data_IF_289070189136
#
_entry.id   IF_289070189136
#
_cell.length_a   1.000
_cell.length_b   1.000
_cell.length_c   1.000
_cell.angle_alpha   90.00
_cell.angle_beta   90.00
_cell.angle_gamma   90.00
#
_symmetry.space_group_name_H-M   'P 1'
#
loop_
_entity.id
_entity.type
_entity.pdbx_description
1 polymer ?
#
# COMPACT_ATOMS: atom_id res chain seq x y z
N UNK A 1 37.58 -33.33 -6.24
CA UNK A 1 37.68 -31.52 -6.97
C UNK A 1 37.06 -31.34 -8.37
N UNK A 2 36.79 -31.71 -8.90
CA UNK A 2 35.83 -30.79 -10.15
C UNK A 2 34.54 -31.16 -9.61
N UNK A 3 34.21 -32.11 -9.15
CA UNK A 3 32.69 -32.42 -8.70
C UNK A 3 32.58 -31.52 -7.47
N UNK A 4 33.32 -31.44 -6.66
CA UNK A 4 33.14 -30.66 -5.56
C UNK A 4 32.98 -28.99 -5.89
N UNK A 5 33.78 -28.45 -6.80
CA UNK A 5 33.88 -27.60 -7.23
C UNK A 5 31.94 -27.10 -8.15
N UNK A 6 31.92 -28.07 -8.85
CA UNK A 6 30.49 -27.77 -9.23
C UNK A 6 29.53 -27.59 -8.50
N UNK A 7 29.35 -28.87 -7.44
CA UNK A 7 28.23 -28.65 -6.34
C UNK A 7 28.04 -27.52 -5.82
N UNK A 8 29.80 -27.06 -5.10
CA UNK A 8 29.60 -25.63 -4.56
C UNK A 8 29.28 -24.55 -5.68
N UNK A 9 29.82 -24.62 -6.74
CA UNK A 9 29.04 -23.44 -7.90
C UNK A 9 27.28 -23.70 -8.04
N UNK A 10 26.47 -24.52 -7.96
CA UNK A 10 25.71 -24.78 -7.99
C UNK A 10 24.68 -23.96 -6.56
N UNK A 11 25.51 -24.49 -5.63
CA UNK A 11 24.55 -23.76 -4.23
C UNK A 11 24.73 -22.31 -4.00
N UNK A 12 26.11 -22.22 -4.82
CA UNK A 12 26.14 -20.46 -5.37
C UNK A 12 25.10 -19.61 -6.02
N UNK A 13 24.72 -20.69 -7.23
CA UNK A 13 23.91 -20.13 -7.92
C UNK A 13 22.52 -19.79 -7.14
N UNK A 14 22.08 -20.94 -6.55
CA UNK A 14 20.53 -21.48 -5.80
C UNK A 14 20.74 -20.09 -4.82
N UNK A 15 22.01 -19.59 -4.13
CA UNK A 15 21.37 -18.65 -3.64
C UNK A 15 21.24 -17.34 -4.15
N UNK A 16 22.47 -16.96 -4.78
CA UNK A 16 22.06 -15.68 -5.75
C UNK A 16 20.60 -16.09 -6.27
N UNK A 17 19.94 -16.83 -6.93
CA UNK A 17 18.86 -16.65 -7.94
C UNK A 17 17.83 -16.17 -6.21
N UNK A 18 17.85 -17.08 -5.47
CA UNK A 18 16.98 -16.65 -4.12
C UNK A 18 17.15 -15.35 -4.14
N UNK A 19 18.49 -14.70 -3.48
CA UNK A 19 18.74 -13.15 -2.89
C UNK A 19 17.67 -12.15 -4.40
N UNK A 20 17.65 -12.51 -5.92
CA UNK A 20 17.75 -12.15 -6.61
C UNK A 20 16.20 -11.54 -6.76
N UNK A 21 15.59 -12.94 -6.53
CA UNK A 21 13.54 -13.10 -6.41
C UNK A 21 13.19 -12.43 -5.16
N UNK A 22 14.00 -12.43 -4.43
CA UNK A 22 14.05 -11.38 -3.16
C UNK A 22 13.68 -10.12 -3.42
N UNK A 23 14.94 -9.10 -3.78
CA UNK A 23 14.89 -8.00 -4.49
C UNK A 23 13.66 -7.52 -5.39
N UNK A 24 13.68 -8.73 -6.49
CA UNK A 24 12.21 -8.72 -7.48
C UNK A 24 10.98 -8.09 -7.39
N UNK A 25 11.00 -9.61 -5.87
CA UNK A 25 9.60 -8.94 -5.05
C UNK A 25 9.31 -7.92 -4.29
N UNK A 26 10.26 -7.72 -3.96
CA UNK A 26 10.27 -6.23 -3.41
C UNK A 26 9.91 -4.84 -3.73
N UNK A 27 10.57 -4.76 -5.78
CA UNK A 27 10.37 -4.28 -6.44
C UNK A 27 9.01 -4.35 -6.91
N UNK A 28 8.21 -5.13 -6.81
CA UNK A 28 7.25 -5.78 -7.57
C UNK A 28 5.83 -5.28 -6.51
N UNK A 29 6.40 -5.17 -5.00
CA UNK A 29 5.32 -4.52 -4.04
C UNK A 29 5.55 -3.33 -4.01
N UNK A 30 6.75 -2.79 -4.54
CA UNK A 30 6.82 -1.16 -4.15
C UNK A 30 5.97 -0.24 -5.49
N UNK A 31 5.85 -1.26 -7.01
CA UNK A 31 5.11 -0.95 -8.03
C UNK A 31 3.80 -1.26 -7.97
N UNK A 32 3.12 -2.15 -6.97
CA UNK A 32 2.12 -2.33 -6.57
C UNK A 32 1.45 -1.43 -5.84
N UNK A 33 1.60 -0.79 -5.15
CA UNK A 33 1.81 0.60 -3.85
C UNK A 33 1.98 1.33 -4.89
N UNK A 34 2.53 2.01 -5.98
CA UNK A 34 2.67 2.98 -6.28
C UNK A 34 1.16 2.94 -7.39
N UNK A 35 1.23 1.72 -8.16
CA UNK A 35 -0.72 1.41 -8.69
C UNK A 35 -1.49 2.02 -7.75
N UNK A 36 -1.20 1.63 -6.37
CA UNK A 36 -2.47 1.59 -5.58
C UNK A 36 -2.66 3.36 -5.56
N UNK A 37 -1.54 4.03 -5.12
CA UNK A 37 -1.44 5.74 -5.00
C UNK A 37 -2.21 6.29 -6.46
N UNK A 38 -1.64 5.99 -7.44
CA UNK A 38 -2.10 6.44 -8.90
C UNK A 38 -3.58 6.57 -8.73
N UNK A 39 -3.65 4.98 -8.58
CA UNK A 39 -5.66 4.44 -8.87
C UNK A 39 -6.33 5.81 -7.60
N UNK A 40 -5.93 5.84 -6.79
CA UNK A 40 -6.34 7.02 -5.81
C UNK A 40 -6.17 8.55 -5.92
N UNK A 41 -5.32 8.28 -6.56
CA UNK A 41 -5.40 10.30 -7.34
C UNK A 41 -5.83 10.07 -8.41
N UNK A 42 -6.14 8.78 -8.88
CA UNK A 42 -7.54 9.34 -10.30
C UNK A 42 -8.90 9.18 -10.10
N UNK A 43 -8.85 9.96 -9.00
CA UNK A 43 -10.15 9.72 -8.71
C UNK A 43 -10.98 8.55 -7.74
N UNK A 44 -9.88 7.80 -7.01
CA UNK A 44 -10.19 6.84 -6.37
C UNK A 44 -11.15 5.65 -7.66
N UNK A 45 -10.41 5.64 -8.80
CA UNK A 45 -10.96 4.10 -9.42
C UNK A 45 -10.84 3.25 -9.15
N UNK A 46 -12.26 2.73 -8.94
CA UNK A 46 -12.89 1.69 -7.94
C UNK A 46 -12.57 0.68 -8.62
N UNK A 47 -12.98 0.26 -9.68
CA UNK A 47 -12.63 -1.36 -10.48
C UNK A 47 -11.18 -1.25 -10.64
N UNK A 48 -10.01 -0.44 -10.80
CA UNK A 48 -8.63 -0.74 -10.86
C UNK A 48 -8.08 -1.24 -9.30
N UNK A 49 -8.44 -0.30 -8.14
CA UNK A 49 -8.06 -0.38 -6.50
C UNK A 49 -8.31 -1.88 -6.56
N UNK A 50 -10.21 -2.31 -6.60
CA UNK A 50 -10.17 -3.31 -6.97
C UNK A 50 -9.75 -4.49 -6.61
N UNK A 51 -8.94 -4.16 -8.23
CA UNK A 51 -8.43 -5.55 -8.51
C UNK A 51 -6.85 -5.76 -7.89
N UNK A 52 -5.85 -4.72 -7.09
CA UNK A 52 -5.03 -4.88 -6.71
C UNK A 52 -4.84 -5.86 -5.41
N UNK A 53 -6.61 -5.80 -4.97
CA UNK A 53 -6.54 -6.85 -4.02
C UNK A 53 -7.23 -8.14 -3.81
N UNK A 54 -6.78 -9.40 -3.42
CA UNK A 54 -7.39 -10.61 -3.18
C UNK A 54 -8.89 -10.24 -2.90
N UNK A 55 -9.61 -11.41 -3.13
CA UNK A 55 -11.00 -11.51 -2.97
C UNK A 55 -11.64 -11.04 -1.45
N UNK A 56 -10.92 -12.21 -0.44
CA UNK A 56 -10.96 -11.84 0.95
C UNK A 56 -9.96 -10.95 1.43
N UNK A 57 -9.45 -9.95 0.52
CA UNK A 57 -8.97 -8.67 1.24
C UNK A 57 -9.05 -7.80 2.66
N UNK A 58 -8.93 -6.99 3.50
CA UNK A 58 -9.20 -6.55 4.03
C UNK A 58 -8.64 -5.09 4.16
N UNK A 59 -8.86 -3.69 3.79
CA UNK A 59 -8.86 -2.13 3.81
C UNK A 59 -9.70 -1.94 5.14
N UNK A 60 -8.32 -1.28 6.24
CA UNK A 60 -8.91 -0.31 7.20
C UNK A 60 -7.86 0.69 7.28
N UNK A 61 -9.02 2.25 7.57
CA UNK A 61 -8.08 3.16 7.88
C UNK A 61 -9.30 3.72 9.23
N UNK A 62 -8.72 3.90 10.38
CA UNK A 62 -9.28 4.53 11.74
C UNK A 62 -10.67 4.78 11.48
N UNK A 63 -10.89 6.12 10.77
CA UNK A 63 -11.72 7.26 10.69
C UNK A 63 -12.89 6.79 9.75
N UNK A 64 -12.17 6.13 8.64
CA UNK A 64 -12.86 5.36 7.56
C UNK A 64 -13.81 4.40 7.00
N UNK A 65 -12.93 3.71 8.54
CA UNK A 65 -13.72 2.49 8.51
C UNK A 65 -13.13 0.96 8.28
N UNK A 66 -13.60 -0.26 8.19
CA UNK A 66 -12.98 -1.54 7.92
C UNK A 66 -14.12 -2.21 7.00
N UNK A 67 -13.26 -2.84 5.58
CA UNK A 67 -14.10 -2.97 4.57
C UNK A 67 -13.54 -4.45 4.63
N UNK A 68 -14.02 -5.71 4.63
CA UNK A 68 -13.87 -7.02 4.51
C UNK A 68 -14.48 -7.43 3.04
N UNK A 69 -13.41 -7.59 1.82
CA UNK A 69 -14.13 -8.52 0.59
C UNK A 69 -13.34 -7.27 -0.28
N UNK A 70 -13.11 -8.41 -1.39
CA UNK A 70 -12.49 -7.27 -2.77
C UNK A 70 -13.96 -6.28 -2.93
N UNK A 71 -15.03 -6.91 -2.91
CA UNK A 71 -16.43 -5.74 -3.16
C UNK A 71 -16.56 -4.94 -2.35
N UNK A 72 -16.28 -5.18 -1.12
CA UNK A 72 -16.89 -4.42 -0.23
C UNK A 72 -15.77 -2.87 -0.31
N UNK A 73 -14.75 -3.35 -0.61
CA UNK A 73 -13.23 -2.08 -0.24
C UNK A 73 -13.91 -1.20 -1.98
N UNK A 74 -14.19 -2.22 -2.84
CA UNK A 74 -14.77 -1.55 -4.60
C UNK A 74 -15.66 -0.59 -4.07
N UNK A 75 -16.82 -0.74 -3.46
CA UNK A 75 -17.90 -0.04 -3.27
C UNK A 75 -17.74 1.15 -2.78
N UNK A 76 -16.51 1.07 -1.31
CA UNK A 76 -16.32 2.21 -0.42
C UNK A 76 -15.24 3.28 -1.33
N UNK A 77 -14.40 2.72 -2.32
CA UNK A 77 -13.58 3.57 -3.43
C UNK A 77 -14.75 4.21 -4.31
N UNK A 78 -15.87 3.34 -4.25
CA UNK A 78 -16.98 4.28 -5.63
C UNK A 78 -17.26 5.73 -4.47
N UNK A 79 -17.46 5.32 -3.39
CA UNK A 79 -17.88 6.88 -3.12
C UNK A 79 -16.69 7.75 -2.15
N UNK A 80 -15.33 7.50 -2.10
CA UNK A 80 -14.09 7.92 -1.65
C UNK A 80 -14.30 9.39 -1.97
N UNK A 81 -14.54 9.40 -3.93
CA UNK A 81 -14.17 10.69 -4.54
C UNK A 81 -15.18 11.90 -3.76
N UNK A 82 -16.53 11.23 -2.94
CA UNK A 82 -17.36 12.41 -2.74
C UNK A 82 -16.82 12.80 -1.44
N UNK A 83 -15.91 12.09 -0.28
CA UNK A 83 -15.14 12.34 0.51
C UNK A 83 -13.98 13.67 0.39
N UNK A 84 -13.30 13.09 -0.50
CA UNK A 84 -12.21 13.65 -1.19
C UNK A 84 -12.17 14.28 -2.06
N UNK A 85 -12.34 15.54 -2.42
CA UNK A 85 -12.90 16.37 -4.01
C UNK A 85 -10.75 16.53 -4.67
N UNK A 86 -9.80 16.19 -3.78
CA UNK A 86 -8.69 16.41 -4.38
C UNK A 86 -7.84 15.32 -3.39
N UNK A 87 -6.93 14.17 -4.24
CA UNK A 87 -5.72 13.86 -2.95
C UNK A 87 -4.59 13.81 -3.61
N UNK A 88 -3.11 13.62 -2.77
CA UNK A 88 -1.92 12.87 -3.58
C UNK A 88 -1.53 11.74 -2.56
N UNK A 89 -1.51 10.45 -2.87
CA UNK A 89 -0.83 9.85 -2.54
C UNK A 89 0.66 9.55 -2.07
N UNK A 90 1.36 9.87 -1.31
CA UNK A 90 2.72 9.47 -1.27
C UNK A 90 2.89 8.24 -0.19
N UNK A 91 3.00 6.94 -0.67
CA UNK A 91 4.04 6.12 -0.18
C UNK A 91 5.20 6.23 -0.05
N UNK A 92 5.55 6.37 1.35
CA UNK A 92 7.52 6.90 1.85
C UNK A 92 7.66 5.85 2.50
N UNK A 93 9.37 5.73 2.61
CA UNK A 93 10.24 5.18 3.51
C UNK A 93 9.77 3.55 3.63
N UNK A 94 9.51 2.80 2.55
CA UNK A 94 9.04 1.39 2.62
C UNK A 94 10.44 0.72 3.48
N UNK A 95 9.29 -0.10 4.29
CA UNK A 95 9.95 -1.70 4.68
C UNK A 95 9.34 -2.75 4.45
N UNK A 96 10.01 -3.91 3.86
CA UNK A 96 9.17 -4.72 2.87
C UNK A 96 10.20 -6.08 3.58
N UNK A 97 9.14 -7.23 3.74
CA UNK A 97 9.76 -8.11 4.00
C UNK A 97 8.71 -9.07 3.40
N UNK A 98 9.59 -10.11 2.49
CA UNK A 98 9.14 -11.23 1.06
C UNK A 98 9.65 -12.44 2.23
N UNK A 99 8.58 -13.29 2.23
CA UNK A 99 8.67 -14.73 2.50
C UNK A 99 8.05 -15.41 1.75
N UNK A 100 8.66 -16.54 0.65
CA UNK A 100 7.94 -17.31 -0.49
C UNK A 100 6.95 -16.10 -1.16
N UNK A 101 5.76 -16.93 -0.77
CA UNK A 101 4.81 -16.10 -1.56
C UNK A 101 3.86 -15.19 -0.17
N UNK A 102 4.27 -14.55 0.26
CA UNK A 102 3.95 -14.03 1.15
C UNK A 102 5.43 -12.57 1.74
N UNK A 103 3.95 -11.28 1.75
CA UNK A 103 5.21 -10.50 2.49
C UNK A 103 4.35 -9.72 2.84
N UNK A 104 4.97 -8.80 4.18
CA UNK A 104 4.35 -7.43 4.65
C UNK A 104 5.89 -6.82 4.71
N UNK A 105 4.68 -5.45 4.69
CA UNK A 105 5.33 -3.89 4.30
C UNK A 105 4.69 -2.79 5.41
N UNK A 106 5.61 -2.26 5.98
CA UNK A 106 5.01 -0.84 6.52
C UNK A 106 5.52 0.52 5.43
N UNK A 107 5.07 1.80 5.39
CA UNK A 107 4.94 2.50 4.72
C UNK A 107 4.16 3.46 5.48
N UNK A 108 4.93 5.44 5.35
CA UNK A 108 4.53 6.13 5.48
C UNK A 108 3.65 6.88 4.79
N UNK A 109 2.63 7.18 5.02
CA UNK A 109 1.55 8.09 4.11
C UNK A 109 1.47 9.30 4.22
N UNK A 110 1.83 10.18 3.57
CA UNK A 110 1.68 11.53 3.16
C UNK A 110 0.93 11.91 2.62
N UNK A 111 -0.33 12.56 2.48
CA UNK A 111 -1.59 13.14 1.72
C UNK A 111 -2.11 14.54 1.75
N UNK A 112 -1.57 15.33 1.02
CA UNK A 112 -2.35 16.38 1.14
C UNK A 112 -3.56 16.59 0.14
N UNK A 113 -4.85 16.77 0.69
CA UNK A 113 -6.17 16.51 0.47
C UNK A 113 -6.81 17.73 0.50
N UNK A 114 -8.09 18.08 -0.14
CA UNK A 114 -8.78 18.38 -0.22
C UNK A 114 -10.35 17.50 0.17
N UNK A 115 -10.58 18.08 1.64
CA UNK A 115 -12.13 17.10 2.07
C UNK A 115 -13.22 18.12 1.66
N UNK A 116 -14.75 17.53 1.08
CA UNK A 116 -15.30 17.86 0.49
C UNK A 116 -16.47 18.70 1.55
N UNK A 117 -16.40 18.58 2.71
CA UNK A 117 -17.11 19.44 3.80
C UNK A 117 -16.30 20.81 3.93
N UNK A 118 -16.88 21.94 3.79
CA UNK A 118 -16.16 23.19 3.65
C UNK A 118 -15.36 23.28 2.77
N UNK A 119 -15.00 22.62 1.71
CA UNK A 119 -13.92 22.49 0.89
C UNK A 119 -12.30 22.71 1.53
N UNK A 120 -12.07 22.39 2.52
CA UNK A 120 -11.06 22.28 3.10
C UNK A 120 -9.93 21.85 2.69
N UNK A 121 -8.90 22.43 2.85
CA UNK A 121 -6.88 21.69 2.18
C UNK A 121 -6.89 21.27 3.80
N UNK A 122 -6.06 20.21 3.65
CA UNK A 122 -5.96 19.33 4.54
C UNK A 122 -4.25 18.98 4.63
N UNK A 123 -3.44 18.80 5.77
CA UNK A 123 -2.69 17.90 5.57
C UNK A 123 -2.42 16.25 6.29
N UNK A 124 -2.61 15.27 5.47
CA UNK A 124 -3.02 14.02 6.54
C UNK A 124 -1.59 13.15 6.08
N UNK A 125 -1.28 12.83 7.03
CA UNK A 125 -0.19 11.62 7.78
C UNK A 125 -0.39 10.21 8.53
N UNK A 126 0.35 9.34 7.92
CA UNK A 126 -0.44 8.41 8.65
C UNK A 126 1.08 6.87 8.34
N UNK A 127 0.40 5.91 8.92
CA UNK A 127 1.54 4.87 9.08
C UNK A 127 0.47 3.61 8.29
N UNK A 128 0.79 2.68 6.91
CA UNK A 128 0.24 1.93 6.39
C UNK A 128 0.92 0.82 6.86
N UNK A 129 0.49 -0.35 7.20
CA UNK A 129 0.58 -1.74 7.79
C UNK A 129 -0.30 -2.70 6.31
N UNK A 130 0.98 -3.28 5.73
CA UNK A 130 0.11 -4.56 4.70
C UNK A 130 0.91 -5.48 4.61
N UNK A 131 0.00 -6.43 4.57
CA UNK A 131 0.09 -7.65 4.36
C UNK A 131 0.00 -8.01 2.66
N UNK A 132 0.57 -8.77 2.19
CA UNK A 132 1.14 -9.14 0.88
C UNK A 132 0.67 -10.54 0.45
N UNK A 133 -0.14 -10.83 -1.00
CA UNK A 133 0.12 -12.16 -0.90
C UNK A 133 0.18 -12.69 -2.32
N UNK A 134 1.23 -13.78 -3.20
CA UNK A 134 1.22 -13.75 -4.70
C UNK A 134 0.18 -15.15 -5.01
N UNK A 135 -0.84 -14.52 -6.02
CA UNK A 135 -1.50 -15.40 -7.12
C UNK A 135 -1.56 -15.34 -8.05
N UNK A 136 -1.39 -16.40 -8.61
CA UNK A 136 -0.77 -16.44 -10.27
C UNK A 136 0.29 -15.55 -10.95
N UNK A 137 1.49 -15.78 -10.06
CA UNK A 137 2.67 -14.74 -10.00
C UNK A 137 2.49 -13.53 -10.05
N UNK A 138 1.49 -12.73 -9.40
CA UNK A 138 1.09 -11.71 -9.05
C UNK A 138 1.02 -11.15 -7.87
N UNK A 139 1.64 -10.17 -7.39
CA UNK A 139 1.60 -9.77 -5.36
C UNK A 139 0.26 -8.92 -5.77
N UNK A 140 -0.36 -9.32 -5.11
CA UNK A 140 -2.07 -8.82 -4.37
C UNK A 140 -2.19 -8.11 -3.22
N UNK A 141 -2.84 -7.16 -2.50
CA UNK A 141 -3.45 -6.76 -1.45
C UNK A 141 -4.03 -7.91 -0.62
N UNK A 142 -3.66 -8.49 0.76
CA UNK A 142 -4.29 -8.81 1.86
C UNK A 142 -4.76 -8.25 2.48
N UNK A 143 -4.21 -7.72 3.30
CA UNK A 143 -4.86 -6.48 3.94
C UNK A 143 -3.78 -4.94 3.83
N UNK A 144 -4.56 -4.25 4.15
CA UNK A 144 -4.15 -2.82 4.09
C UNK A 144 -4.99 -1.80 5.48
N UNK A 145 -3.92 -1.28 6.63
CA UNK A 145 -4.35 -1.02 7.38
C UNK A 145 -3.42 0.35 7.64
N UNK A 146 -4.65 1.31 7.85
CA UNK A 146 -3.51 2.81 7.95
C UNK A 146 -4.15 3.12 9.40
N UNK A 147 -2.74 3.68 9.92
CA UNK A 147 -3.08 4.63 11.20
C UNK A 147 -2.80 5.97 11.38
N UNK A 148 -3.74 6.64 11.58
CA UNK A 148 -3.39 8.17 11.14
C UNK A 148 -2.46 8.69 12.41
N UNK A 149 -1.41 9.78 12.00
CA UNK A 149 -0.35 10.31 12.89
C UNK A 149 -0.63 11.67 13.16
N UNK A 150 -1.03 12.34 11.97
CA UNK A 150 -1.90 13.86 11.87
C UNK A 150 -2.92 14.01 11.02
N UNK A 151 -3.65 14.91 11.43
CA UNK A 151 -4.90 15.13 10.10
C UNK A 151 -5.44 17.01 10.49
N UNK A 152 -4.60 17.44 9.67
CA UNK A 152 -4.97 18.86 10.15
C UNK A 152 -4.89 20.03 8.81
N UNK A 153 -5.63 21.18 9.26
CA UNK A 153 -6.14 22.21 8.35
C UNK A 153 -4.69 22.32 8.05
N UNK A 154 -4.65 22.71 6.80
CA UNK A 154 -4.06 23.12 5.85
C UNK A 154 -2.81 24.69 6.74
N UNK A 155 -3.82 25.61 6.79
CA UNK A 155 -3.72 26.99 7.97
C UNK A 155 -3.30 27.08 9.05
N UNK A 156 -3.99 25.81 9.97
CA UNK A 156 -3.36 25.56 10.85
C UNK A 156 -1.88 24.91 11.28
N UNK A 157 -1.59 23.73 10.32
CA UNK A 157 -0.78 22.92 10.51
C UNK A 157 -0.77 22.41 12.10
N UNK A 158 0.20 21.00 12.06
CA UNK A 158 -0.08 19.91 13.11
C UNK A 158 0.37 20.30 14.77
N UNK A 159 1.66 21.59 14.39
CA UNK A 159 1.80 22.21 15.68
C UNK A 159 0.54 22.61 16.71
N UNK A 160 -0.58 23.42 15.78
CA UNK A 160 -1.65 23.86 16.65
C UNK A 160 -2.51 22.77 17.00
N UNK A 161 -3.66 22.45 15.61
CA UNK A 161 -4.21 21.25 15.45
C UNK A 161 -3.41 20.21 15.06
N UNK A 162 -3.63 18.97 15.82
CA UNK A 162 -2.86 17.58 15.46
C UNK A 162 -3.94 16.48 14.72
N UNK A 163 -5.41 17.24 15.00
CA UNK A 163 -6.52 16.37 14.63
C UNK A 163 -7.73 17.00 14.48
N UNK A 164 -7.82 17.02 13.47
CA UNK A 164 -9.41 17.72 12.90
C UNK A 164 -10.48 16.98 12.53
#
# INVERSE_FOLDING_TARGET
MAADLTAELALKLDELQNRVRILEDAEAIRNLKARYAAYCDDNYNPDKIAELFVEDAVWESGSLGRFEGREAIREFFQEASKIFTFALHYGLNPQIEVDGDTARARWYLFMPCTVSDGNKAMWRAGIDDEEYVRVNREWKFKSKTSTGVFNTPFEEGWANVRFA
#
